data_IF_645960321044
#
_entry.id   IF_645960321044
#
_cell.length_a   1.000
_cell.length_b   1.000
_cell.length_c   1.000
_cell.angle_alpha   90.00
_cell.angle_beta   90.00
_cell.angle_gamma   90.00
#
_symmetry.space_group_name_H-M   'P 1'
#
loop_
_entity.id
_entity.type
_entity.pdbx_description
1 polymer ?
#
# COMPACT_ATOMS: atom_id res chain seq x y z
N UNK A 1 40.80 26.29 -25.46
CA UNK A 1 40.82 25.01 -24.59
C UNK A 1 39.04 24.82 -24.31
N UNK A 2 38.89 24.17 -25.08
CA UNK A 2 37.40 23.82 -25.28
C UNK A 2 37.16 22.46 -23.96
N UNK A 3 36.22 22.78 -22.91
CA UNK A 3 35.75 21.94 -22.14
C UNK A 3 34.56 21.19 -22.40
N UNK A 4 34.41 20.05 -23.24
CA UNK A 4 33.33 19.33 -23.81
C UNK A 4 32.63 18.50 -21.91
N UNK A 5 31.36 19.20 -22.11
CA UNK A 5 30.73 18.44 -20.77
C UNK A 5 30.10 17.20 -21.53
N UNK A 6 30.04 16.41 -20.99
CA UNK A 6 29.89 14.80 -21.23
C UNK A 6 28.29 14.74 -20.37
N UNK A 7 26.83 15.00 -20.97
CA UNK A 7 25.94 14.61 -20.50
C UNK A 7 25.55 13.11 -20.64
N UNK A 8 26.01 12.33 -19.62
CA UNK A 8 25.56 10.76 -19.32
C UNK A 8 24.25 11.06 -19.37
N UNK A 9 23.25 10.66 -20.15
CA UNK A 9 21.60 10.40 -19.62
C UNK A 9 21.74 8.79 -19.52
N UNK A 10 21.42 8.59 -18.45
CA UNK A 10 21.09 7.34 -17.66
C UNK A 10 19.87 7.31 -18.71
N UNK A 11 19.33 6.50 -19.47
CA UNK A 11 18.12 5.81 -19.47
C UNK A 11 18.21 4.69 -18.93
N UNK A 12 17.23 4.67 -17.88
CA UNK A 12 16.80 3.68 -17.03
C UNK A 12 15.48 3.27 -17.85
N UNK A 13 16.14 2.07 -17.93
CA UNK A 13 15.47 0.99 -18.82
C UNK A 13 14.73 0.25 -17.76
N UNK A 14 13.47 -0.52 -18.38
CA UNK A 14 12.73 -1.15 -17.61
C UNK A 14 13.01 -2.21 -17.17
N UNK A 15 13.40 -2.79 -16.36
CA UNK A 15 13.76 -4.24 -15.72
C UNK A 15 12.72 -4.97 -15.79
N UNK A 16 12.63 -5.88 -17.10
CA UNK A 16 11.62 -6.74 -17.07
C UNK A 16 12.70 -8.06 -15.97
N UNK A 17 11.73 -8.06 -14.90
CA UNK A 17 11.50 -8.79 -13.94
C UNK A 17 11.61 -10.14 -14.31
N UNK A 18 12.69 -11.20 -14.32
CA UNK A 18 12.17 -12.73 -14.36
C UNK A 18 11.30 -13.23 -13.40
N UNK A 19 9.79 -13.74 -14.51
CA UNK A 19 9.13 -14.26 -13.57
C UNK A 19 9.61 -15.49 -12.93
N UNK A 20 10.19 -15.68 -11.80
CA UNK A 20 10.01 -16.45 -10.99
C UNK A 20 9.16 -17.13 -10.30
N UNK A 21 8.54 -18.65 -11.34
CA UNK A 21 7.40 -19.68 -10.78
C UNK A 21 7.65 -19.69 -9.35
N UNK A 22 7.03 -19.00 -8.39
CA UNK A 22 7.30 -19.56 -7.10
C UNK A 22 5.83 -19.70 -6.93
N UNK A 23 5.79 -21.61 -6.49
CA UNK A 23 4.66 -22.36 -6.05
C UNK A 23 3.23 -21.70 -6.15
N UNK A 24 2.35 -21.41 -7.38
CA UNK A 24 1.01 -21.80 -6.72
C UNK A 24 0.33 -19.87 -7.97
N UNK A 25 1.32 -19.01 -8.01
CA UNK A 25 0.21 -18.05 -8.65
C UNK A 25 1.16 -17.40 -9.77
N UNK A 26 0.21 -16.27 -10.13
CA UNK A 26 0.86 -14.99 -10.99
C UNK A 26 0.96 -14.21 -10.30
N UNK A 27 1.71 -13.26 -10.74
CA UNK A 27 1.69 -11.68 -10.43
C UNK A 27 1.14 -11.36 -11.47
N UNK A 28 -0.02 -10.26 -10.70
CA UNK A 28 -0.72 -9.55 -11.53
C UNK A 28 -0.83 -7.80 -11.61
N UNK A 29 -0.03 -7.82 -9.89
CA UNK A 29 0.34 -6.18 -10.35
C UNK A 29 1.16 -6.01 -8.81
N UNK A 30 2.31 -5.31 -9.08
CA UNK A 30 3.22 -5.24 -8.28
C UNK A 30 3.85 -3.68 -8.51
N UNK A 31 4.13 -3.58 -7.13
CA UNK A 31 4.69 -1.80 -6.40
C UNK A 31 5.49 -1.83 -5.84
N UNK A 32 6.81 -1.44 -5.94
CA UNK A 32 8.15 -0.41 -5.31
C UNK A 32 8.15 0.63 -5.35
N UNK A 33 7.90 1.38 -4.73
CA UNK A 33 7.75 2.68 -4.64
C UNK A 33 8.02 3.64 -3.55
N UNK A 34 8.82 4.77 -3.46
CA UNK A 34 8.70 5.90 -2.17
C UNK A 34 7.76 6.35 -2.58
N UNK A 35 6.60 6.87 -1.55
CA UNK A 35 5.82 7.49 -1.44
C UNK A 35 5.35 8.92 -0.22
N UNK A 36 4.98 9.89 -0.76
CA UNK A 36 5.00 11.32 0.03
C UNK A 36 3.30 11.78 0.21
N UNK A 37 2.89 11.45 1.22
CA UNK A 37 1.95 11.75 2.00
C UNK A 37 1.86 12.93 2.91
N UNK A 38 1.09 13.61 2.66
CA UNK A 38 0.40 15.13 3.02
C UNK A 38 -0.38 14.63 4.76
N UNK A 39 0.02 14.91 6.07
CA UNK A 39 -0.76 15.04 6.65
C UNK A 39 -2.16 15.11 6.17
N UNK A 40 -2.96 14.09 7.34
CA UNK A 40 -4.54 14.40 6.78
C UNK A 40 -4.78 13.20 5.95
N UNK A 41 -4.32 13.21 4.72
CA UNK A 41 -4.27 12.14 3.68
C UNK A 41 -3.87 10.97 3.74
N UNK A 42 -3.89 9.95 2.18
CA UNK A 42 -3.86 9.02 2.07
C UNK A 42 -3.29 8.80 0.58
N UNK A 43 -2.45 7.77 0.80
CA UNK A 43 -2.09 7.32 -0.78
C UNK A 43 -2.95 5.93 -1.02
N UNK A 44 -3.52 5.85 -1.89
CA UNK A 44 -4.68 4.85 -2.34
C UNK A 44 -3.31 4.27 -3.80
N UNK A 45 -3.83 2.43 -3.77
CA UNK A 45 -3.41 1.59 -4.65
C UNK A 45 -4.63 1.01 -5.20
N UNK A 46 -5.18 1.26 -6.17
CA UNK A 46 -6.56 0.55 -6.60
C UNK A 46 -6.02 -1.08 -7.23
N UNK A 47 -6.17 -1.81 -7.07
CA UNK A 47 -6.34 -3.33 -7.45
C UNK A 47 -7.65 -3.70 -8.01
N UNK A 48 -7.49 -3.31 -9.13
CA UNK A 48 -8.76 -3.84 -10.32
C UNK A 48 -8.23 -5.10 -10.52
N UNK A 49 -9.16 -6.23 -11.06
CA UNK A 49 -8.89 -7.37 -12.07
C UNK A 49 -7.45 -8.67 -11.00
N UNK A 50 -8.74 -9.53 -9.95
CA UNK A 50 -7.72 -10.35 -9.82
C UNK A 50 -9.22 -11.78 -10.23
N UNK A 51 -8.98 -12.53 -11.44
CA UNK A 51 -9.74 -13.54 -11.93
C UNK A 51 -10.13 -14.35 -10.62
N UNK A 52 -10.72 -14.44 -9.76
CA UNK A 52 -11.28 -15.36 -8.52
C UNK A 52 -10.40 -15.48 -7.29
N UNK A 53 -10.05 -16.25 -6.53
CA UNK A 53 -8.67 -16.21 -5.37
C UNK A 53 -7.74 -16.03 -5.88
N UNK A 54 -7.35 -14.70 -5.20
CA UNK A 54 -5.72 -13.79 -5.26
C UNK A 54 -4.88 -13.85 -3.74
N UNK A 55 -4.37 -13.66 -3.98
CA UNK A 55 -3.18 -13.15 -2.72
C UNK A 55 -2.42 -12.30 -2.95
N UNK A 56 -2.36 -11.59 -1.90
CA UNK A 56 -1.59 -10.15 -1.35
C UNK A 56 -0.68 -9.92 -0.35
N UNK A 57 0.07 -9.39 -0.86
CA UNK A 57 2.10 -9.18 0.62
C UNK A 57 1.87 -8.04 -0.31
N UNK A 58 2.28 -7.10 1.04
CA UNK A 58 2.59 -6.11 1.47
C UNK A 58 4.05 -5.64 2.53
N UNK A 59 4.95 -5.06 2.58
CA UNK A 59 5.53 -4.18 3.35
C UNK A 59 5.61 -2.60 3.30
N UNK A 60 5.39 -1.92 4.44
CA UNK A 60 5.63 -0.24 4.50
C UNK A 60 6.04 -0.12 5.19
N UNK A 61 7.09 0.72 4.94
CA UNK A 61 8.41 1.45 5.78
C UNK A 61 7.88 2.83 5.82
N UNK A 62 8.05 3.60 6.96
CA UNK A 62 8.43 4.67 7.29
C UNK A 62 8.91 5.36 8.50
N UNK A 63 9.38 6.58 8.91
CA UNK A 63 9.80 6.88 9.76
C UNK A 63 8.81 7.67 10.97
N UNK A 64 7.80 8.01 10.64
CA UNK A 64 6.13 8.20 11.14
C UNK A 64 5.27 7.46 10.93
N UNK A 65 4.41 7.22 12.16
CA UNK A 65 3.67 6.66 12.65
C UNK A 65 2.67 6.88 11.25
N UNK A 66 2.04 5.30 10.46
CA UNK A 66 0.88 5.18 9.90
C UNK A 66 0.02 4.04 9.98
N UNK A 67 -1.08 4.09 9.17
CA UNK A 67 -2.48 2.68 8.82
C UNK A 67 -2.19 2.61 7.49
N UNK A 68 -2.35 0.95 7.50
CA UNK A 68 -3.23 0.30 6.62
C UNK A 68 -4.20 0.09 6.47
N UNK A 69 -5.28 0.10 5.45
CA UNK A 69 -6.29 -0.27 5.05
C UNK A 69 -6.10 -0.84 4.04
N UNK A 70 -7.33 -1.48 3.63
CA UNK A 70 -7.91 -2.65 2.74
C UNK A 70 -8.75 -2.57 2.58
N UNK A 71 -9.97 -2.09 1.33
CA UNK A 71 -11.12 -1.87 1.74
C UNK A 71 -11.33 -2.71 0.26
N UNK A 72 -12.50 -3.68 0.13
CA UNK A 72 -13.02 -4.68 -0.29
C UNK A 72 -14.31 -3.96 -1.28
N UNK A 73 -14.56 -2.91 -1.09
CA UNK A 73 -15.80 -2.43 -2.21
C UNK A 73 -15.25 -0.87 -2.12
N UNK A 74 -16.12 -0.11 -3.51
CA UNK A 74 -15.96 1.27 -3.68
C UNK A 74 -16.68 2.23 -2.79
N UNK A 75 -17.67 1.23 -1.92
CA UNK A 75 -18.45 1.76 -0.89
C UNK A 75 -17.60 1.94 0.23
N UNK A 76 -16.98 1.02 0.42
CA UNK A 76 -16.20 1.23 2.23
C UNK A 76 -14.78 2.34 1.56
N UNK A 77 -14.42 2.43 0.46
CA UNK A 77 -13.41 3.31 0.23
C UNK A 77 -13.67 4.54 0.56
N UNK A 78 -15.06 5.11 -0.43
CA UNK A 78 -15.90 6.29 -0.88
C UNK A 78 -16.07 6.56 0.87
N UNK A 79 -16.36 6.01 2.09
CA UNK A 79 -16.25 6.18 3.31
C UNK A 79 -15.71 7.01 3.86
N UNK A 80 -13.92 6.07 3.61
CA UNK A 80 -13.23 6.79 3.37
C UNK A 80 -12.78 8.18 3.10
N UNK A 81 -12.94 8.44 1.63
CA UNK A 81 -12.51 9.83 1.13
C UNK A 81 -12.99 10.77 1.31
N UNK A 82 -15.19 10.53 2.05
CA UNK A 82 -15.96 11.34 2.69
C UNK A 82 -15.05 12.16 3.89
N UNK A 83 -15.02 10.84 4.73
CA UNK A 83 -13.88 11.33 5.97
C UNK A 83 -12.74 12.76 5.73
N UNK A 84 -11.85 11.89 4.57
CA UNK A 84 -10.74 13.07 3.89
C UNK A 84 -10.97 14.30 3.46
N UNK A 85 -12.13 14.52 3.50
CA UNK A 85 -12.83 15.23 2.73
C UNK A 85 -13.53 16.31 3.74
N UNK A 86 -13.60 15.86 4.68
CA UNK A 86 -14.04 16.32 6.42
C UNK A 86 -15.61 16.23 6.12
N UNK A 87 -16.06 15.60 5.51
CA UNK A 87 -17.74 14.87 5.74
C UNK A 87 -17.54 13.62 6.70
N UNK A 88 -18.25 13.74 7.37
CA UNK A 88 -19.07 12.56 8.36
C UNK A 88 -19.64 11.55 7.67
N UNK A 89 -18.42 10.29 7.55
CA UNK A 89 -19.44 9.05 7.17
C UNK A 89 -20.16 8.64 8.05
N UNK A 90 -21.39 7.60 7.25
CA UNK A 90 -22.03 7.21 7.87
C UNK A 90 -21.66 6.17 9.22
N UNK A 91 -20.60 5.66 9.10
CA UNK A 91 -19.56 4.93 9.69
C UNK A 91 -18.63 5.06 9.91
N UNK A 92 -17.82 4.92 10.89
CA UNK A 92 -16.07 5.32 11.37
C UNK A 92 -15.33 3.98 12.37
N UNK A 93 -14.52 3.34 11.34
CA UNK A 93 -14.41 3.06 10.50
C UNK A 93 -15.59 2.12 9.75
N UNK A 94 -15.90 2.73 8.40
CA UNK A 94 -16.64 2.05 7.66
C UNK A 94 -15.90 1.17 6.88
N UNK A 95 -16.14 -0.16 6.09
CA UNK A 95 -15.88 -0.93 5.63
C UNK A 95 -14.25 -1.63 5.71
N UNK A 96 -13.87 -1.28 6.92
CA UNK A 96 -12.65 -2.35 7.71
C UNK A 96 -12.42 -3.62 6.59
N UNK A 97 -11.78 -3.83 5.91
CA UNK A 97 -10.88 -5.45 6.15
C UNK A 97 -10.51 -5.31 7.31
N UNK A 98 -9.68 -7.06 7.00
CA UNK A 98 -9.18 -7.81 8.35
C UNK A 98 -7.81 -7.16 7.53
N UNK A 99 -6.82 -6.64 6.96
CA UNK A 99 -5.93 -6.17 6.53
C UNK A 99 -5.91 -5.08 7.20
N UNK A 100 -6.76 -4.18 8.14
CA UNK A 100 -6.52 -2.62 8.66
C UNK A 100 -5.44 -3.23 9.91
N UNK A 101 -4.34 -2.30 9.56
CA UNK A 101 -2.71 -2.45 10.99
C UNK A 101 -2.40 -1.24 10.65
N UNK A 102 -2.26 -1.10 12.22
CA UNK A 102 -1.18 0.09 12.39
C UNK A 102 0.36 0.03 11.99
N UNK A 103 1.29 0.47 11.67
CA UNK A 103 2.53 0.81 11.63
C UNK A 103 3.08 0.31 13.02
N UNK A 104 3.76 -0.86 12.98
CA UNK A 104 4.30 -0.86 14.51
C UNK A 104 6.12 -0.74 14.11
N UNK A 105 6.29 -0.01 15.36
CA UNK A 105 7.71 0.42 15.63
C UNK A 105 8.46 -1.01 16.04
N UNK A 106 9.68 -0.72 14.70
CA UNK A 106 10.62 -1.72 14.76
C UNK A 106 12.01 -0.96 15.36
N UNK A 107 12.54 -0.89 16.49
CA UNK A 107 13.63 -0.40 17.11
C UNK A 107 15.11 -0.48 17.07
N UNK A 108 14.67 -1.60 16.31
CA UNK A 108 16.20 -2.34 15.85
C UNK A 108 16.50 -1.79 14.43
N UNK A 109 15.39 -0.90 13.55
CA UNK A 109 15.51 -0.27 12.49
C UNK A 109 15.43 1.42 12.97
N UNK A 110 14.62 2.03 13.74
CA UNK A 110 14.16 3.22 13.89
C UNK A 110 13.23 3.92 13.35
N UNK A 111 12.20 2.18 12.98
CA UNK A 111 11.45 3.41 11.71
C UNK A 111 9.79 2.41 11.96
N UNK A 112 8.70 2.95 11.44
CA UNK A 112 7.47 1.86 11.76
C UNK A 112 7.34 0.76 10.66
N UNK A 113 6.92 -0.17 10.64
CA UNK A 113 6.65 -1.30 9.70
C UNK A 113 5.55 -1.67 9.72
N UNK A 114 4.61 -1.74 8.31
CA UNK A 114 3.58 -2.44 8.82
C UNK A 114 3.74 -4.17 7.04
N UNK A 115 3.33 -5.20 7.67
CA UNK A 115 3.62 -6.50 6.55
C UNK A 115 1.95 -7.53 6.57
N UNK A 116 1.90 -7.54 5.55
CA UNK A 116 0.90 -8.79 5.72
C UNK A 116 1.38 -9.52 4.42
N UNK A 117 1.37 -10.74 5.14
CA UNK A 117 0.91 -11.47 6.24
C UNK A 117 2.31 -11.08 6.61
N UNK A 118 2.40 -11.30 8.44
CA UNK A 118 3.27 -11.34 9.74
C UNK A 118 4.63 -12.33 9.19
N UNK A 119 4.29 -13.16 8.68
CA UNK A 119 4.97 -14.43 8.59
C UNK A 119 5.72 -14.59 7.41
N UNK A 120 5.72 -13.53 6.63
CA UNK A 120 6.35 -13.78 5.05
C UNK A 120 5.36 -14.31 4.08
N UNK A 121 4.49 -14.73 4.40
CA UNK A 121 3.98 -15.84 3.15
C UNK A 121 2.50 -14.52 2.59
N UNK A 122 1.86 -14.95 2.06
CA UNK A 122 0.70 -14.29 1.55
C UNK A 122 -0.47 -14.65 1.77
N UNK A 123 -1.42 -13.49 1.54
CA UNK A 123 -2.49 -13.27 2.36
C UNK A 123 -3.36 -13.54 1.09
N UNK A 124 -4.52 -14.71 1.54
CA UNK A 124 -5.77 -14.96 0.85
C UNK A 124 -6.96 -13.59 0.39
N UNK A 125 -7.07 -12.97 -0.61
CA UNK A 125 -7.98 -12.30 -1.21
C UNK A 125 -9.16 -12.43 -1.78
N UNK A 126 -10.56 -12.71 -2.22
CA UNK A 126 -11.16 -13.00 -2.95
C UNK A 126 -12.04 -11.43 -3.75
N UNK A 127 -11.45 -10.93 -4.95
CA UNK A 127 -11.93 -9.96 -5.41
C UNK A 127 -13.10 -10.24 -6.43
N UNK A 128 -14.06 -10.14 -5.89
CA UNK A 128 -15.70 -9.90 -6.83
C UNK A 128 -15.65 -8.36 -7.24
N UNK A 129 -15.18 -6.92 -6.81
CA UNK A 129 -15.03 -5.95 -7.10
C UNK A 129 -13.72 -4.94 -6.65
N UNK A 130 -13.74 -3.54 -6.85
CA UNK A 130 -12.67 -2.81 -7.12
C UNK A 130 -11.73 -3.09 -5.65
N UNK A 131 -10.64 -3.23 -5.22
CA UNK A 131 -10.55 -3.15 -4.11
C UNK A 131 -9.53 -2.12 -4.03
N UNK A 132 -9.03 -1.57 -3.10
CA UNK A 132 -7.88 -0.16 -2.51
C UNK A 132 -7.36 -0.55 -1.43
N UNK A 133 -5.71 -0.31 -1.68
CA UNK A 133 -5.08 -0.77 -0.48
C UNK A 133 -4.60 0.92 -0.28
N UNK A 134 -4.51 1.08 1.05
CA UNK A 134 -4.35 2.69 1.42
C UNK A 134 -2.98 2.81 2.74
N UNK A 135 -2.09 3.49 2.62
CA UNK A 135 -1.59 4.05 3.79
C UNK A 135 -1.82 5.30 3.94
N UNK A 136 -2.88 5.37 4.90
CA UNK A 136 -3.41 6.03 5.77
C UNK A 136 -2.39 7.60 6.75
N UNK A 137 -1.97 8.73 6.36
CA UNK A 137 -1.78 9.61 7.22
C UNK A 137 -2.63 10.42 7.77
N UNK A 138 -3.83 9.97 8.30
CA UNK A 138 -5.20 10.65 8.41
C UNK A 138 -5.34 10.44 10.09
N UNK A 139 -6.37 11.38 10.90
CA UNK A 139 -7.09 10.81 12.12
C UNK A 139 -7.95 9.72 11.89
N UNK A 140 -8.29 9.45 10.66
CA UNK A 140 -8.86 8.28 10.35
C UNK A 140 -9.26 6.67 11.35
N UNK A 141 -8.32 6.25 11.34
CA UNK A 141 -8.31 5.30 12.50
C UNK A 141 -6.77 5.60 13.65
N UNK A 142 -5.97 6.45 13.30
CA UNK A 142 -5.39 7.14 14.52
C UNK A 142 -5.69 6.81 15.84
N UNK A 143 -5.30 6.68 16.60
CA UNK A 143 -5.17 6.78 18.09
C UNK A 143 -4.59 8.18 18.36
N UNK A 144 -3.93 8.84 17.93
CA UNK A 144 -3.12 10.09 17.86
C UNK A 144 -3.16 10.90 16.42
N UNK A 145 -3.75 12.15 16.92
CA UNK A 145 -3.87 12.91 15.77
C UNK A 145 -3.03 13.25 14.82
N UNK A 146 -2.85 13.17 13.76
CA UNK A 146 -1.68 13.64 13.20
C UNK A 146 -1.42 15.07 12.91
N UNK A 147 -2.45 16.15 13.63
CA UNK A 147 -1.94 17.35 13.62
C UNK A 147 -0.70 17.55 14.39
N UNK A 148 -0.32 16.90 15.30
CA UNK A 148 1.28 16.58 15.93
C UNK A 148 2.30 16.53 14.73
N UNK A 149 1.98 15.81 13.89
CA UNK A 149 2.81 15.96 12.46
C UNK A 149 3.35 16.69 11.54
N UNK A 150 3.59 17.60 12.07
CA UNK A 150 3.97 19.06 10.50
C UNK A 150 4.29 18.80 9.61
N UNK A 151 5.26 17.48 8.91
CA UNK A 151 5.99 17.21 8.40
C UNK A 151 5.31 15.65 7.63
N UNK A 152 5.29 15.91 6.04
CA UNK A 152 4.81 14.49 4.89
C UNK A 152 5.14 13.78 5.90
N UNK A 153 4.75 11.87 5.24
CA UNK A 153 4.99 10.90 5.37
C UNK A 153 5.71 10.07 4.06
N UNK A 154 7.23 10.18 4.42
CA UNK A 154 8.01 10.00 3.79
C UNK A 154 8.34 8.10 4.07
N UNK A 155 6.89 7.29 3.10
CA UNK A 155 7.21 5.99 2.85
C UNK A 155 7.78 5.08 2.27
N UNK A 156 8.30 3.95 2.08
CA UNK A 156 8.54 3.29 1.52
C UNK A 156 7.15 1.52 1.16
N UNK A 157 6.81 1.74 0.42
CA UNK A 157 5.39 0.71 -0.30
C UNK A 157 6.40 -0.30 -0.91
N UNK A 158 6.55 -1.95 -0.65
CA UNK A 158 6.31 -3.19 -1.42
C UNK A 158 5.01 -3.73 -1.37
N UNK A 159 4.46 -3.79 -2.58
CA UNK A 159 2.88 -4.38 -2.48
C UNK A 159 2.92 -5.19 -4.11
N UNK A 160 2.39 -6.34 -3.76
CA UNK A 160 2.23 -8.10 -4.73
C UNK A 160 1.17 -7.80 -4.60
N UNK A 161 0.54 -8.29 -5.52
CA UNK A 161 -1.12 -9.48 -6.00
C UNK A 161 -0.77 -9.99 -6.77
N UNK A 162 -1.17 -11.35 -5.98
CA UNK A 162 -1.33 -12.80 -6.90
C UNK A 162 -2.47 -13.12 -7.03
N UNK A 163 -2.56 -13.78 -8.30
CA UNK A 163 -3.71 -14.61 -9.00
C UNK A 163 -3.25 -15.94 -9.17
N UNK A 164 -4.16 -16.94 -8.17
CA UNK A 164 -4.25 -18.19 -7.96
C UNK A 164 -4.46 -18.32 -9.40
N UNK A 165 -3.64 -19.06 -10.33
CA UNK A 165 -4.16 -20.25 -11.54
C UNK A 165 -4.18 -21.34 -10.78
N UNK A 166 -5.50 -22.17 -10.82
CA UNK A 166 -5.33 -23.30 -10.74
C UNK A 166 -5.46 -24.16 -11.86
N UNK A 167 -3.98 -24.84 -11.65
CA UNK A 167 -4.01 -26.33 -12.97
C UNK A 167 -5.56 -26.71 -12.97
N UNK A 168 -5.31 -26.48 -14.23
CA UNK A 168 -6.60 -27.23 -15.34
C UNK A 168 -6.36 -28.66 -15.17
#
# INVERSE_FOLDING_TARGET
MDRRTFLAVATLGPAVGTAGCVAGGRVVQEQQQSILVEPGRGWTNEISEVDGDGELSYTVRAEQRFDIYYFTSTEAYDHYRAFLSGEEPPETPAGHSKFSRAGVHNEDRDLYEAKAPSDGGRASISVEDTHYFVVDYSNYGMGVPVEEHADPLDAFVDLAVFENTLPI
#
